data_IF_610936961694
#
_entry.id   IF_610936961694
#
_cell.length_a   1.000
_cell.length_b   1.000
_cell.length_c   1.000
_cell.angle_alpha   90.00
_cell.angle_beta   90.00
_cell.angle_gamma   90.00
#
_symmetry.space_group_name_H-M   'P 1'
#
loop_
_entity.id
_entity.type
_entity.pdbx_description
1 polymer ?
#
# COMPACT_ATOMS: atom_id res chain seq x y z
N UNK A 1 4.09 1.49 27.09
CA UNK A 1 3.27 1.70 26.18
C UNK A 1 2.75 1.87 24.70
N UNK A 2 2.02 0.90 24.52
CA UNK A 2 1.55 0.72 22.92
C UNK A 2 1.39 1.72 22.00
N UNK A 3 1.14 2.25 20.82
CA UNK A 3 0.92 2.85 19.68
C UNK A 3 -0.44 2.71 20.07
N UNK A 4 -1.25 1.49 20.33
CA UNK A 4 -2.51 0.77 20.56
C UNK A 4 -2.88 0.94 21.37
N UNK A 5 -2.40 1.28 22.27
CA UNK A 5 -3.06 2.02 24.01
C UNK A 5 -3.20 3.45 24.12
N UNK A 6 -2.10 4.33 23.10
CA UNK A 6 -1.72 5.23 22.53
C UNK A 6 -3.17 6.04 22.09
N UNK A 7 -3.16 5.27 20.97
CA UNK A 7 -4.46 5.34 20.38
C UNK A 7 -6.04 5.39 21.23
N UNK A 8 -5.98 4.38 21.97
CA UNK A 8 -7.32 3.86 22.31
C UNK A 8 -7.27 5.01 23.80
N UNK A 9 -6.21 5.56 24.16
CA UNK A 9 -6.22 6.77 25.48
C UNK A 9 -6.19 8.22 25.16
N UNK A 10 -5.75 8.49 23.45
CA UNK A 10 -5.70 9.69 22.72
C UNK A 10 -6.92 10.63 22.82
N UNK A 11 -6.93 11.54 23.18
CA UNK A 11 -8.44 12.59 22.91
C UNK A 11 -8.80 12.98 21.38
N UNK A 12 -9.95 12.79 21.18
CA UNK A 12 -10.63 12.71 19.63
C UNK A 12 -10.37 14.36 19.43
N UNK A 13 -10.07 15.06 18.63
CA UNK A 13 -9.96 16.30 17.97
C UNK A 13 -11.24 16.43 17.39
N UNK A 14 -11.75 17.96 18.69
CA UNK A 14 -13.40 18.09 18.68
C UNK A 14 -14.22 17.91 17.38
N UNK A 15 -13.20 18.91 16.90
CA UNK A 15 -14.07 19.67 15.84
C UNK A 15 -13.78 18.49 14.43
N UNK A 16 -13.21 17.23 14.68
CA UNK A 16 -12.67 16.26 13.48
C UNK A 16 -12.89 14.93 13.51
N UNK A 17 -14.25 14.00 13.57
CA UNK A 17 -14.46 12.98 14.34
C UNK A 17 -13.39 11.50 13.46
N UNK A 18 -12.90 10.90 14.45
CA UNK A 18 -12.59 9.57 13.94
C UNK A 18 -11.46 10.14 14.12
N UNK A 19 -10.77 11.10 14.48
CA UNK A 19 -8.85 11.65 14.55
C UNK A 19 -8.70 12.07 15.93
N UNK A 20 -7.34 11.19 16.08
CA UNK A 20 -7.06 11.45 17.63
C UNK A 20 -5.49 11.81 17.99
N UNK A 21 -5.18 12.54 18.69
CA UNK A 21 -3.92 13.49 19.14
C UNK A 21 -3.17 12.64 19.69
N UNK A 22 -2.12 11.71 19.33
CA UNK A 22 -1.26 10.89 20.30
C UNK A 22 -0.18 12.03 20.81
N UNK A 23 0.28 11.64 22.12
CA UNK A 23 1.58 11.69 22.48
C UNK A 23 2.51 10.99 22.61
N UNK A 24 3.53 11.57 21.05
CA UNK A 24 5.09 10.82 20.57
C UNK A 24 6.06 11.01 22.24
N UNK A 25 7.17 10.04 22.05
CA UNK A 25 7.93 9.96 22.60
C UNK A 25 7.72 9.01 24.52
N UNK A 26 6.90 8.45 24.49
CA UNK A 26 6.41 7.55 25.66
C UNK A 26 6.29 6.09 25.08
N UNK A 27 7.58 5.82 24.62
CA UNK A 27 7.83 4.22 24.38
C UNK A 27 7.98 4.26 22.94
N UNK A 28 7.91 4.98 22.12
CA UNK A 28 8.06 4.99 20.80
C UNK A 28 8.77 6.61 20.17
N UNK A 29 9.27 6.32 19.33
CA UNK A 29 9.21 8.28 18.60
C UNK A 29 8.63 8.27 16.95
N UNK A 30 9.03 9.02 16.54
CA UNK A 30 8.54 9.69 14.96
C UNK A 30 9.34 9.57 13.95
N UNK A 31 9.53 9.12 13.17
CA UNK A 31 10.41 10.01 11.56
C UNK A 31 9.33 10.38 10.99
N UNK A 32 9.56 11.21 10.53
CA UNK A 32 8.72 12.62 9.84
C UNK A 32 9.26 12.62 8.16
N UNK A 33 8.77 11.82 7.24
CA UNK A 33 9.78 12.15 5.86
C UNK A 33 8.50 12.66 4.76
N UNK A 34 9.01 12.98 3.35
CA UNK A 34 8.05 13.31 2.20
C UNK A 34 7.62 12.14 1.81
N UNK A 35 6.16 12.33 1.44
CA UNK A 35 5.54 11.39 0.40
C UNK A 35 6.63 10.31 -0.43
N UNK A 36 7.40 10.74 -1.09
CA UNK A 36 8.24 10.46 -2.05
C UNK A 36 9.06 9.34 -1.65
N UNK A 37 9.80 9.81 -0.89
CA UNK A 37 10.94 9.69 0.02
C UNK A 37 10.25 8.06 0.59
N UNK A 38 9.04 8.52 1.59
CA UNK A 38 8.40 7.58 2.51
C UNK A 38 7.77 6.42 1.67
N UNK A 39 7.14 6.74 0.83
CA UNK A 39 6.48 5.10 0.06
C UNK A 39 7.65 4.45 -0.42
N UNK A 40 8.80 5.38 -0.86
CA UNK A 40 9.75 4.42 -1.77
C UNK A 40 10.17 3.96 -0.91
N UNK A 41 10.48 4.58 0.72
CA UNK A 41 11.46 3.20 1.79
C UNK A 41 10.30 2.20 2.06
N UNK A 42 9.08 2.46 1.97
CA UNK A 42 7.85 1.54 2.66
C UNK A 42 7.70 0.33 1.61
N UNK A 43 8.27 0.60 0.20
CA UNK A 43 8.12 -0.84 -0.86
C UNK A 43 9.28 -1.35 -0.43
N UNK A 44 10.75 -0.77 -0.43
CA UNK A 44 11.87 -1.18 0.04
C UNK A 44 11.69 -2.50 1.02
N UNK A 45 11.43 -1.48 2.43
CA UNK A 45 10.81 -2.30 3.79
C UNK A 45 10.04 -3.75 3.30
N UNK A 46 8.46 -3.65 2.51
CA UNK A 46 8.04 -4.78 1.87
C UNK A 46 8.58 -5.59 1.32
N UNK A 47 9.02 -5.27 0.05
CA UNK A 47 10.03 -6.37 -0.40
C UNK A 47 11.15 -7.12 0.45
N UNK A 48 11.95 -6.23 1.32
CA UNK A 48 12.87 -6.70 2.19
C UNK A 48 12.76 -7.71 2.84
N UNK A 49 10.79 -7.75 3.46
CA UNK A 49 10.08 -8.65 4.87
C UNK A 49 10.79 -8.24 5.49
N UNK A 50 11.37 -6.73 6.24
CA UNK A 50 11.62 -6.55 6.70
C UNK A 50 10.34 -6.25 8.28
N UNK A 51 11.06 -6.23 9.58
CA UNK A 51 10.09 -5.83 10.57
C UNK A 51 9.61 -4.16 10.86
N UNK A 52 8.64 -3.85 9.84
CA UNK A 52 7.85 -2.89 9.87
C UNK A 52 6.88 -2.46 10.98
N UNK A 53 7.18 -1.17 11.61
CA UNK A 53 6.14 -0.88 12.88
C UNK A 53 4.86 0.19 11.86
N UNK A 54 4.06 0.46 13.11
CA UNK A 54 3.09 1.33 12.13
C UNK A 54 3.68 2.63 11.28
N UNK A 55 3.00 2.94 10.04
CA UNK A 55 2.93 3.93 8.93
C UNK A 55 2.09 4.74 9.08
N UNK A 56 1.93 6.09 8.93
CA UNK A 56 0.69 6.86 8.61
C UNK A 56 1.39 7.63 7.74
N UNK A 57 0.68 7.66 6.75
CA UNK A 57 0.16 8.61 5.41
C UNK A 57 -0.68 10.00 5.74
N UNK A 58 0.06 10.89 6.10
CA UNK A 58 -0.71 12.24 6.25
C UNK A 58 -0.86 12.73 4.69
N UNK A 59 -1.83 12.85 4.03
CA UNK A 59 -2.16 13.24 2.88
C UNK A 59 -2.37 15.03 2.62
N UNK A 60 -2.85 15.87 3.66
CA UNK A 60 -3.04 16.94 3.12
C UNK A 60 -1.21 17.72 3.45
N UNK A 61 -0.53 16.58 4.18
CA UNK A 61 0.86 17.69 4.22
C UNK A 61 2.08 16.51 3.43
N UNK A 62 1.47 16.01 2.84
CA UNK A 62 2.60 14.65 2.15
C UNK A 62 3.82 14.43 2.89
N UNK A 63 3.07 14.04 3.84
CA UNK A 63 4.43 13.16 4.66
C UNK A 63 4.15 11.53 5.16
N UNK A 64 4.61 10.55 5.30
CA UNK A 64 5.11 9.45 6.11
C UNK A 64 5.41 9.95 7.35
N UNK A 65 4.84 9.11 8.38
CA UNK A 65 4.91 8.89 9.91
C UNK A 65 5.71 7.91 10.39
N UNK A 66 7.05 6.97 10.28
CA UNK A 66 7.32 5.78 10.55
C UNK A 66 7.21 5.75 12.07
N UNK A 67 6.82 5.42 12.80
CA UNK A 67 7.01 4.82 14.42
C UNK A 67 8.17 3.50 14.58
N UNK A 68 9.13 4.34 15.36
CA UNK A 68 11.04 3.93 15.60
C UNK A 68 10.62 4.22 17.26
N UNK A 69 11.76 2.73 17.62
CA UNK A 69 12.63 2.85 19.04
C UNK A 69 12.58 4.51 19.42
N UNK A 70 12.47 4.72 20.22
CA UNK A 70 12.87 5.98 21.16
C UNK A 70 14.43 6.39 21.48
N UNK A 71 14.90 7.69 21.40
CA UNK A 71 16.30 7.48 21.03
C UNK A 71 17.16 7.81 20.22
N UNK A 72 16.42 7.45 18.87
CA UNK A 72 17.39 7.08 17.51
C UNK A 72 18.00 8.60 16.81
N UNK A 73 18.19 9.28 17.66
CA UNK A 73 18.07 10.93 16.95
C UNK A 73 19.60 10.79 16.47
N UNK A 74 20.66 10.26 16.52
CA UNK A 74 21.96 9.85 15.69
C UNK A 74 21.78 9.29 14.75
N UNK A 75 20.59 8.43 14.72
CA UNK A 75 20.57 7.23 12.93
C UNK A 75 20.06 8.45 12.00
N UNK A 76 19.90 9.60 12.31
CA UNK A 76 18.95 10.71 10.84
C UNK A 76 20.21 11.55 10.99
N UNK A 77 21.13 11.34 11.13
CA UNK A 77 22.41 12.40 10.54
C UNK A 77 22.98 12.46 9.12
N UNK A 78 22.39 13.28 8.04
CA UNK A 78 22.58 13.67 6.67
C UNK A 78 21.16 13.23 6.47
N UNK A 79 20.27 12.81 6.93
CA UNK A 79 18.73 12.36 6.26
C UNK A 79 17.95 14.16 5.86
N UNK A 80 17.39 14.28 5.31
CA UNK A 80 15.98 15.21 4.84
C UNK A 80 15.07 14.98 5.84
N UNK A 81 14.89 13.93 6.82
CA UNK A 81 13.93 13.58 7.76
C UNK A 81 13.63 14.79 9.06
N UNK A 82 12.63 14.33 9.87
CA UNK A 82 12.35 15.00 10.56
C UNK A 82 11.84 13.71 12.50
N UNK A 83 12.69 13.76 13.26
CA UNK A 83 12.22 12.77 14.25
C UNK A 83 11.60 13.59 15.08
N UNK A 84 10.36 13.15 15.61
CA UNK A 84 9.41 13.98 16.55
C UNK A 84 9.64 12.95 17.93
N UNK A 85 9.74 13.31 19.06
CA UNK A 85 10.13 12.88 20.23
C UNK A 85 9.34 13.70 21.65
N UNK A 86 9.25 12.91 22.67
CA UNK A 86 8.77 13.39 24.03
C UNK A 86 8.38 15.26 23.88
N UNK A 87 7.10 15.34 23.98
CA UNK A 87 6.42 16.69 23.59
C UNK A 87 6.18 16.85 22.54
N UNK A 88 6.37 16.01 21.14
CA UNK A 88 5.89 16.15 19.97
C UNK A 88 4.51 15.09 20.23
N UNK A 89 3.34 15.52 19.11
CA UNK A 89 2.51 15.42 19.07
C UNK A 89 2.10 14.71 17.52
N UNK A 90 1.45 14.02 17.49
CA UNK A 90 0.73 12.81 15.78
C UNK A 90 -0.61 13.27 15.96
N UNK A 91 -1.18 14.00 15.00
CA UNK A 91 -2.27 13.63 14.46
C UNK A 91 -2.50 12.45 13.67
N UNK A 92 -3.83 11.27 14.01
CA UNK A 92 -3.95 10.11 13.57
C UNK A 92 -5.26 9.87 13.47
N UNK A 93 -5.73 9.20 12.28
CA UNK A 93 -6.64 8.58 12.36
C UNK A 93 -6.72 7.30 12.44
N UNK A 94 -8.16 6.95 13.10
CA UNK A 94 -8.51 6.30 13.71
C UNK A 94 -8.54 4.77 12.78
N UNK A 95 -7.75 3.94 12.66
CA UNK A 95 -7.25 2.55 12.19
C UNK A 95 -8.72 1.99 11.49
N UNK A 96 -10.43 2.11 11.98
CA UNK A 96 -11.17 1.06 11.57
C UNK A 96 -12.33 2.43 11.40
N UNK A 97 -11.96 4.02 11.19
CA UNK A 97 -12.59 5.13 10.73
C UNK A 97 -11.27 5.68 10.34
N UNK A 98 -11.10 5.87 9.10
CA UNK A 98 -10.52 6.74 7.75
C UNK A 98 -11.40 7.51 7.36
N UNK A 99 -11.96 8.71 7.14
CA UNK A 99 -12.00 9.81 6.26
C UNK A 99 -11.62 10.01 5.37
N UNK A 100 -11.45 9.90 3.96
CA UNK A 100 -10.51 9.80 2.41
C UNK A 100 -9.78 10.89 2.39
N UNK A 101 -9.91 12.53 3.02
CA UNK A 101 -9.26 13.68 2.66
C UNK A 101 -7.96 13.47 3.76
N UNK A 102 -8.54 12.76 5.34
CA UNK A 102 -6.69 13.30 6.13
C UNK A 102 -5.47 12.11 5.21
N UNK A 103 -5.93 11.17 5.31
CA UNK A 103 -5.19 9.72 4.42
C UNK A 103 -5.05 8.76 5.31
N UNK A 104 -4.16 7.79 5.74
CA UNK A 104 -4.55 6.38 6.79
C UNK A 104 -3.07 6.13 6.81
N UNK A 105 -3.96 4.59 7.57
CA UNK A 105 -2.43 4.02 7.72
C UNK A 105 -1.83 3.21 6.85
N UNK A 106 -1.13 2.78 6.30
CA UNK A 106 0.04 2.23 5.74
C UNK A 106 0.21 1.19 6.20
N UNK A 107 0.66 0.76 7.50
CA UNK A 107 0.71 -0.31 8.03
C UNK A 107 0.25 0.22 9.63
N UNK A 108 -0.54 -1.18 10.00
CA UNK A 108 -1.46 -1.15 11.50
C UNK A 108 -0.89 -1.15 12.64
N UNK A 109 -1.31 -0.16 13.74
CA UNK A 109 -1.20 -0.27 14.49
C UNK A 109 -1.43 -1.56 16.18
N UNK A 110 -1.12 -2.90 15.17
CA UNK A 110 -1.39 -4.23 15.66
C UNK A 110 -0.71 -4.65 16.88
N UNK A 111 0.80 -5.15 16.49
CA UNK A 111 1.86 -6.49 17.03
C UNK A 111 2.78 -5.38 18.26
N UNK A 112 2.31 -4.31 18.36
CA UNK A 112 3.71 -3.19 19.43
C UNK A 112 5.10 -2.82 18.33
N UNK A 113 5.29 -3.60 17.19
CA UNK A 113 6.18 -3.72 16.13
C UNK A 113 6.59 -2.03 15.80
N UNK A 114 7.92 -1.56 16.23
CA UNK A 114 8.23 -0.43 15.54
C UNK A 114 9.56 -0.41 14.60
N UNK A 115 10.20 -0.02 13.60
CA UNK A 115 10.32 -0.05 12.30
C UNK A 115 11.86 0.45 13.03
N UNK A 116 13.27 -0.47 12.85
CA UNK A 116 14.51 -0.36 12.97
C UNK A 116 14.77 0.80 12.59
N UNK A 117 15.68 1.55 13.13
CA UNK A 117 15.83 3.09 12.87
C UNK A 117 17.07 2.49 11.60
N UNK A 118 18.17 2.04 11.82
CA UNK A 118 18.97 1.34 10.76
C UNK A 118 18.54 0.77 9.37
N UNK A 119 17.43 -0.30 9.69
CA UNK A 119 16.82 -0.50 7.97
C UNK A 119 16.22 0.39 7.36
N UNK A 120 15.16 1.53 8.12
CA UNK A 120 14.63 2.87 8.01
C UNK A 120 15.84 3.63 7.53
N UNK A 121 16.72 3.61 7.70
CA UNK A 121 17.76 4.72 7.37
C UNK A 121 18.15 4.57 6.13
N UNK A 122 18.63 2.84 5.79
CA UNK A 122 18.97 2.30 4.76
C UNK A 122 17.99 2.23 3.25
N UNK A 123 16.69 1.84 3.86
CA UNK A 123 15.76 2.35 2.98
C UNK A 123 15.04 3.57 2.17
N UNK A 124 15.76 4.64 2.77
CA UNK A 124 15.94 6.13 3.04
C UNK A 124 16.94 6.56 1.85
N UNK A 125 18.27 5.86 2.43
CA UNK A 125 19.47 6.60 1.92
C UNK A 125 19.99 6.04 0.57
N UNK A 126 19.11 4.74 0.09
CA UNK A 126 19.23 3.90 -1.36
C UNK A 126 18.58 5.48 -2.21
N UNK A 127 19.54 5.45 -2.97
CA UNK A 127 18.87 6.49 -4.55
C UNK A 127 17.69 6.39 -5.33
N UNK A 128 17.00 7.35 -5.21
CA UNK A 128 15.82 7.38 -5.84
C UNK A 128 16.26 6.48 -7.09
N UNK A 129 15.60 5.15 -7.59
CA UNK A 129 15.75 4.53 -9.70
C UNK A 129 15.11 5.86 -10.15
N UNK A 130 15.18 6.71 -10.34
CA UNK A 130 14.88 7.85 -11.26
C UNK A 130 13.85 7.27 -11.99
N UNK A 131 12.17 7.67 -11.82
CA UNK A 131 11.49 6.68 -12.46
C UNK A 131 11.23 7.54 -14.01
N UNK A 132 12.23 7.01 -14.83
CA UNK A 132 12.57 7.83 -16.29
C UNK A 132 10.81 7.65 -16.71
N UNK A 133 10.29 9.23 -17.01
CA UNK A 133 9.00 9.10 -17.01
C UNK A 133 8.54 8.42 -18.65
N UNK A 134 7.89 7.87 -18.91
CA UNK A 134 7.06 6.80 -19.72
C UNK A 134 7.00 8.13 -20.73
N UNK A 135 7.66 8.31 -21.72
CA UNK A 135 7.42 9.19 -22.66
C UNK A 135 6.66 8.77 -23.36
N UNK A 136 5.89 9.02 -23.77
CA UNK A 136 4.88 8.15 -24.47
C UNK A 136 5.06 8.76 -26.09
N UNK A 137 5.89 8.40 -26.47
CA UNK A 137 6.19 9.05 -27.98
C UNK A 137 5.07 8.19 -28.86
N UNK A 138 3.76 8.82 -28.85
CA UNK A 138 2.47 8.84 -29.72
C UNK A 138 2.80 8.67 -31.31
N UNK A 139 3.29 7.60 -31.16
CA UNK A 139 4.15 7.59 -33.17
C UNK A 139 2.94 7.47 -34.23
N UNK A 140 2.06 8.52 -34.41
CA UNK A 140 1.72 8.77 -35.37
C UNK A 140 1.99 7.72 -36.69
N UNK A 141 1.35 7.12 -36.84
CA UNK A 141 2.32 5.86 -37.84
C UNK A 141 0.43 4.93 -38.46
N UNK A 142 -0.22 5.35 -39.10
CA UNK A 142 -1.01 3.98 -39.40
C UNK A 142 -0.04 2.84 -40.09
N UNK A 143 -1.01 2.21 -39.49
CA UNK A 143 0.13 0.47 -39.76
C UNK A 143 -0.95 -0.66 -39.04
N UNK A 144 -1.48 -1.02 -40.49
CA UNK A 144 -2.10 -1.88 -40.80
C UNK A 144 -2.35 -3.15 -39.84
N UNK A 145 -2.94 -3.38 -38.66
CA UNK A 145 -3.10 -4.39 -37.77
C UNK A 145 -3.98 -5.78 -38.65
N UNK A 146 -2.89 -6.56 -38.46
CA UNK A 146 -3.75 -8.20 -38.92
C UNK A 146 -3.11 -8.84 -37.53
N UNK A 147 -4.44 -9.43 -37.47
CA UNK A 147 -4.73 -10.83 -35.68
C UNK A 147 -4.00 -11.81 -36.71
N UNK A 148 -2.49 -12.02 -36.50
CA UNK A 148 -2.02 -13.39 -36.04
C UNK A 148 -2.81 -13.83 -35.24
N UNK A 149 -2.70 -15.38 -35.63
CA UNK A 149 -3.08 -16.68 -34.45
C UNK A 149 -4.58 -16.54 -33.70
N UNK A 150 -5.62 -15.66 -34.65
CA UNK A 150 -6.95 -16.63 -34.40
C UNK A 150 -7.05 -17.67 -34.27
N UNK A 151 -7.42 -18.45 -33.15
CA UNK A 151 -7.53 -20.03 -33.53
C UNK A 151 -8.93 -20.49 -33.54
N UNK A 152 -9.40 -20.22 -34.97
CA UNK A 152 -10.72 -20.77 -35.80
C UNK A 152 -10.70 -21.99 -35.77
N UNK A 153 -11.33 -22.24 -34.12
CA UNK A 153 -12.61 -23.57 -34.15
C UNK A 153 -13.47 -23.78 -35.76
N UNK A 154 -13.24 -24.31 -36.62
CA UNK A 154 -14.29 -24.57 -37.65
C UNK A 154 -14.93 -25.61 -37.14
N UNK A 155 -16.82 -25.17 -37.10
CA UNK A 155 -17.66 -26.88 -37.15
C UNK A 155 -17.29 -27.08 -38.66
N UNK A 156 -17.25 -28.50 -38.62
CA UNK A 156 -17.49 -29.54 -39.54
C UNK A 156 -18.54 -29.41 -40.00
N UNK A 157 -18.48 -28.28 -41.12
CA UNK A 157 -20.36 -28.71 -41.81
C UNK A 157 -20.30 -29.70 -43.10
N UNK A 158 -20.90 -30.62 -42.95
CA UNK A 158 -20.45 -31.69 -44.04
C UNK A 158 -21.40 -33.14 -43.91
N UNK A 159 -22.16 -33.25 -43.06
CA UNK A 159 -23.02 -34.40 -42.94
C UNK A 159 -24.26 -34.40 -42.28
N UNK A 160 -25.72 -34.65 -42.45
CA UNK A 160 -26.77 -34.75 -42.01
C UNK A 160 -26.89 -36.79 -42.23
N UNK A 161 -26.55 -37.11 -41.22
CA UNK A 161 -27.14 -38.61 -40.40
C UNK A 161 -28.68 -38.31 -40.91
N UNK A 162 -29.57 -39.12 -41.40
CA UNK A 162 -30.75 -39.37 -41.20
C UNK A 162 -30.69 -39.59 -39.54
N UNK A 163 -32.09 -39.63 -38.77
CA UNK A 163 -32.56 -39.97 -37.68
C UNK A 163 -33.43 -41.51 -37.98
N UNK A 164 -32.33 -42.71 -38.10
CA UNK A 164 -32.92 -43.78 -38.31
C UNK A 164 -33.06 -44.30 -36.58
N UNK A 165 -34.39 -44.37 -36.60
CA UNK A 165 -35.34 -45.16 -35.45
C UNK A 165 -34.58 -46.54 -35.36
N UNK A 166 -34.39 -47.65 -34.66
CA UNK A 166 -34.94 -48.48 -34.72
C UNK A 166 -35.98 -49.09 -34.62
N UNK A 167 -36.62 -49.72 -35.56
CA UNK A 167 -37.78 -50.33 -35.56
C UNK A 167 -37.92 -51.90 -35.35
N UNK A 168 -38.36 -52.41 -33.72
CA UNK A 168 -38.90 -53.56 -33.49
C UNK A 168 -39.76 -53.38 -32.68
N UNK A 169 -40.76 -53.21 -32.53
CA UNK A 169 -41.95 -54.97 -33.16
C UNK A 169 -41.36 -55.93 -31.72
N UNK A 170 -42.89 -56.30 -30.93
CA UNK A 170 -44.25 -56.82 -31.37
C UNK A 170 -45.14 -56.04 -30.29
N UNK A 171 -46.35 -55.62 -30.16
CA UNK A 171 -47.46 -56.33 -30.86
C UNK A 171 -48.50 -55.85 -30.83
N UNK A 172 -49.92 -56.64 -31.38
CA UNK A 172 -51.07 -57.18 -30.61
C UNK A 172 -51.29 -57.40 -29.12
N UNK A 173 -52.88 -57.19 -28.82
CA UNK A 173 -53.89 -57.18 -29.69
C UNK A 173 -55.04 -56.01 -28.57
#
# INVERSE_FOLDING_TARGET
MSLREALRAAPLVEDVPGVHLLAIGHGWDTVRVSADAGFLALARLRTAEERLGPVLYDRPGERLYFAVPTGSRGAWDGLSVRLLSKGSWLVAPNPYRCDEWFGGWCELPDDERLTAPETLRRALEQPQIDSAEPVIVCKGAESEWKPSNVLVLTPTSGASPRASLPRSAWHRS
#
